data_IF_373612980300
#
_entry.id   IF_373612980300
#
_cell.length_a   1.000
_cell.length_b   1.000
_cell.length_c   1.000
_cell.angle_alpha   90.00
_cell.angle_beta   90.00
_cell.angle_gamma   90.00
#
_symmetry.space_group_name_H-M   'P 1'
#
loop_
_entity.id
_entity.type
_entity.pdbx_description
1 polymer ?
#
# COMPACT_ATOMS: atom_id res chain seq x y z
N UNK A 1 -1.98 -12.29 -2.63
CA UNK A 1 -2.09 -12.14 -3.86
C UNK A 1 -1.58 -13.43 -4.45
N UNK A 2 -2.17 -13.55 -5.83
CA UNK A 2 -2.65 -14.96 -6.37
C UNK A 2 -2.61 -16.20 -5.51
N UNK A 3 -1.81 -16.45 -4.73
CA UNK A 3 -2.33 -17.90 -3.48
C UNK A 3 -3.61 -17.39 -2.41
N UNK A 4 -4.36 -16.04 -2.58
CA UNK A 4 -4.54 -15.78 -1.83
C UNK A 4 -5.83 -14.94 -1.98
N UNK A 5 -7.50 -15.29 -1.87
CA UNK A 5 -8.47 -14.35 -1.58
C UNK A 5 -9.36 -13.46 -0.58
N UNK A 6 -9.73 -12.96 -0.81
CA UNK A 6 -10.57 -11.47 0.32
C UNK A 6 -12.03 -12.57 0.57
N UNK A 7 -12.30 -12.84 1.27
CA UNK A 7 -13.84 -13.19 1.21
C UNK A 7 -14.73 -12.33 2.36
N UNK A 8 -15.53 -11.24 1.70
CA UNK A 8 -16.18 -10.13 2.56
C UNK A 8 -17.64 -10.40 2.62
N UNK A 9 -18.36 -11.04 3.52
CA UNK A 9 -19.62 -11.10 3.61
C UNK A 9 -20.21 -12.95 3.02
N UNK A 10 -19.19 -13.54 2.61
CA UNK A 10 -19.27 -14.57 1.36
C UNK A 10 -19.23 -14.28 0.13
N UNK A 11 -19.04 -13.18 0.29
CA UNK A 11 -18.72 -12.62 -1.36
C UNK A 11 -16.49 -12.42 -1.37
N UNK A 12 -16.88 -13.35 -2.75
CA UNK A 12 -14.93 -13.71 -3.08
C UNK A 12 -14.75 -12.29 -3.83
N UNK A 13 -13.48 -11.81 -3.47
CA UNK A 13 -12.40 -10.67 -3.97
C UNK A 13 -11.15 -11.34 -4.14
N UNK A 14 -11.00 -11.02 -4.68
CA UNK A 14 -8.90 -11.08 -5.49
C UNK A 14 -8.31 -9.79 -4.93
N UNK A 15 -7.20 -10.18 -4.02
CA UNK A 15 -6.40 -9.03 -3.60
C UNK A 15 -5.89 -8.78 -4.49
N UNK A 16 -5.66 -7.42 -5.46
CA UNK A 16 -4.93 -6.80 -6.28
C UNK A 16 -4.10 -5.72 -6.09
N UNK A 17 -4.10 -5.01 -5.31
CA UNK A 17 -3.18 -4.01 -4.81
C UNK A 17 -3.01 -4.35 -3.55
N UNK A 18 -1.21 -4.31 -2.57
CA UNK A 18 -0.98 -3.83 -1.31
C UNK A 18 0.01 -3.22 -0.89
N UNK A 19 0.10 -2.43 0.29
CA UNK A 19 1.86 -1.92 0.38
C UNK A 19 1.91 -2.55 1.80
N UNK A 20 3.43 -2.74 2.21
CA UNK A 20 3.80 -2.97 2.88
C UNK A 20 4.69 -2.17 3.57
N UNK A 21 4.53 -2.34 5.20
CA UNK A 21 4.91 -1.11 6.05
C UNK A 21 5.91 -1.80 7.22
N UNK A 22 6.64 -1.54 7.30
CA UNK A 22 7.43 -2.64 8.87
C UNK A 22 8.35 -1.48 9.17
N UNK A 23 8.35 -1.83 10.74
CA UNK A 23 8.92 -1.04 11.54
C UNK A 23 9.80 -1.73 12.54
N UNK A 24 11.35 -1.88 12.66
CA UNK A 24 11.87 -2.73 13.75
C UNK A 24 12.80 -2.26 13.52
N UNK A 25 14.50 -2.51 14.70
CA UNK A 25 15.70 -1.91 14.78
C UNK A 25 16.44 -2.21 13.32
N UNK A 26 16.19 -3.62 12.70
CA UNK A 26 16.35 -3.75 11.63
C UNK A 26 16.03 -3.43 10.56
N UNK A 27 15.13 -2.66 9.98
CA UNK A 27 14.34 -2.37 9.46
C UNK A 27 13.40 -0.90 10.10
N UNK A 28 13.92 0.31 10.10
CA UNK A 28 13.02 1.21 10.93
C UNK A 28 12.55 1.99 9.86
N UNK A 29 11.40 1.33 8.78
CA UNK A 29 10.58 2.57 7.91
C UNK A 29 9.81 3.38 9.02
N UNK A 30 10.44 4.39 8.57
CA UNK A 30 9.65 5.70 9.45
C UNK A 30 7.84 5.93 9.25
N UNK A 31 7.53 5.34 8.05
CA UNK A 31 6.05 5.31 7.97
C UNK A 31 5.02 4.13 8.17
N UNK A 32 5.56 3.51 9.07
CA UNK A 32 4.87 2.47 9.75
C UNK A 32 4.30 3.39 10.90
N UNK A 33 2.75 3.06 11.10
CA UNK A 33 1.84 3.44 12.05
C UNK A 33 2.71 3.21 13.46
N UNK A 34 3.03 2.21 14.04
CA UNK A 34 3.60 1.83 15.01
C UNK A 34 2.78 1.51 16.23
N UNK A 35 1.04 1.11 15.77
CA UNK A 35 -0.06 0.98 16.53
C UNK A 35 0.05 -0.28 16.89
N UNK A 36 -0.31 -0.76 18.72
CA UNK A 36 -0.21 -1.81 18.91
C UNK A 36 -1.04 -3.29 17.89
N UNK A 37 -1.93 -2.67 17.15
CA UNK A 37 -2.32 -3.73 15.92
C UNK A 37 -1.46 -4.55 14.89
N UNK A 38 -0.28 -3.15 14.79
CA UNK A 38 1.10 -3.75 14.08
C UNK A 38 1.61 -4.98 14.53
N UNK A 39 2.00 -4.68 16.04
CA UNK A 39 2.21 -6.11 16.90
C UNK A 39 1.55 -7.12 17.11
N UNK A 40 0.16 -7.94 16.11
CA UNK A 40 -0.22 -9.18 16.15
C UNK A 40 0.24 -9.57 15.05
N UNK A 41 0.19 -10.79 15.08
CA UNK A 41 0.48 -11.58 14.30
C UNK A 41 -0.59 -12.44 13.26
N UNK A 42 -1.39 -12.30 11.86
CA UNK A 42 -2.53 -13.11 11.34
C UNK A 42 -3.53 -12.36 11.48
N UNK A 43 -3.54 -11.10 12.08
CA UNK A 43 -5.01 -10.39 12.61
C UNK A 43 -5.25 -9.21 11.34
N UNK A 44 -6.84 -8.87 11.37
CA UNK A 44 -7.16 -7.26 10.73
C UNK A 44 -6.55 -5.96 11.67
N UNK A 45 -6.10 -5.61 11.59
CA UNK A 45 -6.01 -4.33 11.91
C UNK A 45 -6.34 -3.32 11.04
N UNK A 46 -7.65 -2.57 11.79
CA UNK A 46 -8.05 -1.57 11.23
C UNK A 46 -7.15 0.10 11.51
N UNK A 47 -6.99 0.89 10.99
CA UNK A 47 -6.37 2.09 11.38
C UNK A 47 -7.33 2.92 12.20
N UNK A 48 -6.18 3.34 13.43
CA UNK A 48 -6.98 3.93 14.37
C UNK A 48 -6.30 5.46 14.48
N UNK A 49 -6.40 6.18 15.21
CA UNK A 49 -5.56 7.70 15.54
C UNK A 49 -6.27 8.09 16.62
N UNK A 50 -5.52 8.18 17.88
CA UNK A 50 -6.08 8.32 19.30
C UNK A 50 -6.88 7.34 19.74
N UNK A 51 -6.41 6.09 19.84
CA UNK A 51 -7.85 5.01 20.13
C UNK A 51 -8.49 4.89 19.14
N UNK A 52 -8.73 5.64 18.69
CA UNK A 52 -10.10 6.34 17.76
C UNK A 52 -10.04 5.50 16.62
N UNK A 53 -11.04 4.50 15.54
CA UNK A 53 -10.72 4.47 14.25
C UNK A 53 -10.83 6.05 13.15
N UNK A 54 -10.21 5.61 12.54
CA UNK A 54 -10.11 6.84 11.10
C UNK A 54 -11.23 6.84 10.38
N UNK A 55 -11.61 7.56 10.23
CA UNK A 55 -13.31 8.02 9.28
C UNK A 55 -12.23 8.69 8.16
N UNK A 56 -13.43 8.73 7.17
CA UNK A 56 -14.21 9.60 5.99
C UNK A 56 -12.62 8.65 4.89
N UNK A 57 -11.81 9.72 4.38
CA UNK A 57 -10.85 9.50 3.39
C UNK A 57 -9.70 8.78 3.99
N UNK A 58 -9.43 8.29 5.54
CA UNK A 58 -7.99 8.13 5.75
C UNK A 58 -8.70 6.84 6.44
N UNK A 59 -9.31 6.11 6.33
CA UNK A 59 -9.39 4.52 6.50
C UNK A 59 -8.70 3.87 6.53
N UNK A 60 -7.93 2.71 6.64
CA UNK A 60 -7.25 1.53 6.15
C UNK A 60 -7.47 0.15 6.91
N UNK A 61 -7.09 -0.73 6.24
CA UNK A 61 -6.98 -2.27 6.51
C UNK A 61 -6.01 -2.60 6.28
N UNK A 62 -4.99 -3.32 7.24
CA UNK A 62 -3.98 -4.25 7.40
C UNK A 62 -4.27 -5.50 7.59
N UNK A 63 -3.28 -6.20 7.07
CA UNK A 63 -3.14 -7.88 7.59
C UNK A 63 -1.95 -7.50 8.65
N UNK A 64 -2.17 -7.89 9.87
CA UNK A 64 -0.88 -7.25 10.66
C UNK A 64 -0.30 -8.68 10.43
N UNK A 65 1.18 -8.19 10.47
CA UNK A 65 2.75 -9.41 10.11
C UNK A 65 3.48 -9.06 11.40
N UNK A 66 3.03 -8.85 12.48
CA UNK A 66 3.92 -8.09 13.33
C UNK A 66 4.55 -9.00 14.26
N UNK A 67 5.61 -8.68 15.38
CA UNK A 67 5.59 -9.61 16.49
C UNK A 67 5.88 -8.96 17.65
N UNK A 68 5.17 -9.20 19.07
CA UNK A 68 5.37 -8.24 19.88
C UNK A 68 6.17 -8.41 20.34
N UNK A 69 6.80 -9.75 21.00
CA UNK A 69 8.37 -10.13 21.28
C UNK A 69 9.55 -10.41 20.80
N UNK A 70 9.43 -9.44 19.56
CA UNK A 70 10.47 -8.84 18.73
C UNK A 70 10.16 -7.09 18.11
N UNK A 71 9.57 -6.96 18.83
CA UNK A 71 9.47 -5.50 18.62
C UNK A 71 9.34 -5.00 16.94
N UNK A 72 8.66 -6.03 16.83
CA UNK A 72 8.46 -5.99 14.80
C UNK A 72 6.99 -5.16 14.43
N UNK A 73 7.03 -3.90 14.11
CA UNK A 73 5.46 -3.62 13.83
C UNK A 73 5.12 -3.72 12.06
N UNK A 74 4.31 -4.15 12.33
CA UNK A 74 4.19 -4.85 10.38
C UNK A 74 2.93 -5.10 10.35
N UNK A 75 2.26 -4.24 9.13
CA UNK A 75 0.72 -4.45 8.26
C UNK A 75 0.76 -4.35 7.00
N UNK A 76 0.07 -5.52 6.17
CA UNK A 76 -0.02 -5.17 4.74
C UNK A 76 -1.12 -4.47 4.31
N UNK A 77 -1.21 -3.20 4.02
CA UNK A 77 -1.85 -2.74 3.79
C UNK A 77 -2.94 -3.32 2.53
N UNK A 78 -4.10 -3.45 2.84
CA UNK A 78 -4.99 -3.71 1.61
C UNK A 78 -5.57 -2.48 0.75
N UNK A 79 -5.04 -2.28 -0.37
CA UNK A 79 -5.25 -0.96 -1.02
C UNK A 79 -6.40 -1.32 -1.91
N UNK A 80 -6.84 -2.52 -2.42
CA UNK A 80 -7.26 -2.88 -4.33
C UNK A 80 -8.28 -3.90 -3.92
N UNK A 81 -9.13 -4.08 -4.26
CA UNK A 81 -9.62 -5.53 -3.94
C UNK A 81 -10.65 -5.38 -5.62
N UNK A 82 -10.75 -6.93 -6.48
CA UNK A 82 -11.87 -7.15 -7.39
C UNK A 82 -12.80 -7.84 -7.39
N UNK A 83 -13.53 -7.80 -7.23
CA UNK A 83 -14.78 -8.70 -7.37
C UNK A 83 -14.70 -9.44 -8.32
N UNK A 84 -14.78 -10.89 -7.55
CA UNK A 84 -14.35 -12.51 -8.79
C UNK A 84 -15.66 -12.27 -9.65
N UNK A 85 -16.59 -12.04 -9.53
CA UNK A 85 -17.94 -12.00 -10.45
C UNK A 85 -17.94 -11.04 -11.51
N UNK A 86 -17.95 -10.12 -10.94
CA UNK A 86 -18.29 -8.87 -11.85
C UNK A 86 -16.85 -8.33 -12.67
N UNK A 87 -16.16 -8.93 -12.03
CA UNK A 87 -14.34 -8.37 -12.30
C UNK A 87 -13.94 -6.65 -11.62
N UNK A 88 -14.67 -6.25 -11.25
CA UNK A 88 -14.81 -4.43 -10.92
C UNK A 88 -13.68 -4.55 -9.77
N UNK A 89 -12.80 -3.58 -9.85
CA UNK A 89 -12.21 -3.06 -9.31
C UNK A 89 -12.74 -1.70 -8.03
N UNK A 90 -12.38 -2.41 -6.81
CA UNK A 90 -12.56 -1.18 -5.95
C UNK A 90 -10.95 -0.60 -5.24
N UNK A 91 -10.98 0.52 -5.54
CA UNK A 91 -9.45 1.12 -5.93
C UNK A 91 -9.65 2.13 -4.83
N UNK A 92 -8.54 1.94 -3.59
CA UNK A 92 -7.84 2.96 -2.38
C UNK A 92 -8.16 2.18 -1.14
N UNK A 93 -7.50 2.17 -0.01
CA UNK A 93 -7.78 1.59 0.93
C UNK A 93 -8.89 1.72 2.24
N UNK A 94 -9.49 3.70 1.89
CA UNK A 94 -10.90 3.81 2.19
C UNK A 94 -12.03 3.44 1.52
N UNK A 95 -12.12 2.73 0.18
CA UNK A 95 -12.89 2.71 -0.95
C UNK A 95 -13.05 1.05 -0.49
N UNK A 96 -11.77 -0.15 -0.29
CA UNK A 96 -12.20 -1.15 0.55
C UNK A 96 -12.74 -1.29 1.75
N UNK A 97 -12.68 -0.16 2.86
CA UNK A 97 -13.04 -0.40 3.72
C UNK A 97 -14.44 -0.57 3.47
N UNK A 98 -14.65 0.64 3.13
CA UNK A 98 -16.41 1.37 2.32
C UNK A 98 -17.21 -0.45 1.82
N UNK A 99 -16.62 -0.27 0.89
CA UNK A 99 -17.11 -1.88 0.61
C UNK A 99 -17.20 -2.69 1.96
N UNK A 100 -16.18 -3.21 2.40
CA UNK A 100 -16.77 -4.28 3.61
C UNK A 100 -17.69 -3.67 4.33
N UNK A 101 -18.24 -2.67 5.00
CA UNK A 101 -19.14 -2.12 5.80
C UNK A 101 -20.00 -2.51 4.91
N UNK A 102 -20.38 -1.65 3.78
CA UNK A 102 -21.73 -2.02 2.78
C UNK A 102 -22.32 -3.47 2.66
N UNK A 103 -21.12 -4.35 2.24
CA UNK A 103 -21.18 -5.42 1.63
C UNK A 103 -22.03 -6.31 3.56
N UNK A 104 -21.08 -5.93 4.53
CA UNK A 104 -21.42 -6.96 6.30
C UNK A 104 -22.66 -6.03 6.54
N UNK A 105 -23.26 -5.09 5.61
CA UNK A 105 -24.07 -4.40 6.38
C UNK A 105 -24.09 -3.22 7.73
N UNK A 106 -22.61 -3.49 7.92
CA UNK A 106 -22.25 -2.47 9.50
C UNK A 106 -22.11 -0.83 8.95
N UNK A 107 -22.40 -0.02 9.99
CA UNK A 107 -22.68 1.29 9.81
C UNK A 107 -21.27 2.12 9.84
N UNK A 108 -20.09 1.17 10.82
CA UNK A 108 -18.86 1.77 10.96
C UNK A 108 -18.41 0.46 10.84
N UNK A 109 -16.51 1.10 11.59
CA UNK A 109 -15.41 -0.15 11.73
C UNK A 109 -16.06 -0.31 13.36
N UNK A 110 -16.25 0.39 14.07
CA UNK A 110 -16.60 -0.07 15.28
C UNK A 110 -18.17 -1.06 15.76
N UNK A 111 -19.13 -1.08 15.11
CA UNK A 111 -19.82 -1.78 14.95
C UNK A 111 -19.48 -3.32 14.17
N UNK A 112 -18.51 -3.17 12.95
CA UNK A 112 -18.14 -4.46 12.65
C UNK A 112 -16.75 -5.34 13.62
N UNK A 113 -16.15 -4.12 14.28
CA UNK A 113 -15.11 -4.96 14.97
C UNK A 113 -16.22 -5.59 16.71
N UNK A 114 -17.06 -4.73 17.19
CA UNK A 114 -17.72 -4.70 17.98
C UNK A 114 -17.13 -4.68 19.20
N UNK A 115 -16.09 -3.63 19.38
CA UNK A 115 -15.32 -3.32 20.61
C UNK A 115 -13.92 -4.38 21.15
N UNK A 116 -13.93 -4.97 19.56
CA UNK A 116 -12.95 -6.07 19.79
C UNK A 116 -11.79 -5.55 19.81
N UNK A 117 -10.09 -5.64 20.33
CA UNK A 117 -8.90 -5.56 19.89
C UNK A 117 -8.03 -5.95 18.31
N UNK A 118 -6.95 -5.77 18.20
CA UNK A 118 -6.80 -6.30 16.64
C UNK A 118 -6.45 -7.56 16.96
N UNK A 119 -5.77 -8.41 18.22
CA UNK A 119 -5.30 -9.47 18.57
C UNK A 119 -6.59 -10.36 18.27
N UNK A 120 -7.99 -10.07 18.53
CA UNK A 120 -9.46 -10.50 18.65
C UNK A 120 -9.77 -10.52 17.01
N UNK A 121 -9.32 -9.95 16.23
CA UNK A 121 -9.58 -9.94 14.73
C UNK A 121 -9.16 -11.23 13.52
N UNK A 122 -9.06 -12.46 14.11
CA UNK A 122 -8.19 -13.29 13.31
C UNK A 122 -8.47 -12.93 11.60
N UNK A 123 -7.64 -13.04 10.78
CA UNK A 123 -7.61 -12.41 9.46
C UNK A 123 -8.77 -13.84 8.60
N UNK A 124 -7.86 -15.30 9.06
CA UNK A 124 -9.05 -16.56 8.68
C UNK A 124 -10.01 -16.35 8.85
N UNK A 125 -10.85 -15.26 9.39
CA UNK A 125 -12.39 -15.94 10.26
C UNK A 125 -12.91 -14.57 11.04
N UNK A 126 -13.27 -13.59 10.48
CA UNK A 126 -13.70 -12.37 11.51
C UNK A 126 -15.39 -12.93 11.11
N UNK A 127 -16.09 -13.74 12.27
CA UNK A 127 -16.97 -14.29 12.45
C UNK A 127 -18.22 -14.04 10.96
N UNK A 128 -17.48 -14.81 9.67
CA UNK A 128 -18.05 -14.90 8.66
C UNK A 128 -17.84 -13.59 7.61
N UNK A 129 -17.88 -12.58 8.50
CA UNK A 129 -18.02 -11.34 7.79
C UNK A 129 -16.75 -10.70 6.75
N UNK A 130 -15.06 -11.20 7.32
CA UNK A 130 -14.62 -10.94 6.58
C UNK A 130 -13.44 -12.35 6.66
N UNK A 131 -12.98 -12.68 6.08
CA UNK A 131 -12.23 -13.98 5.91
C UNK A 131 -10.99 -13.77 4.92
N UNK A 132 -9.84 -13.88 4.91
CA UNK A 132 -8.74 -14.38 4.24
C UNK A 132 -8.73 -15.87 3.72
N UNK A 133 -9.18 -16.19 2.39
CA UNK A 133 -8.47 -17.83 2.22
C UNK A 133 -7.71 -18.18 1.23
N UNK A 134 -7.10 -19.22 0.84
CA UNK A 134 -6.64 -20.16 -0.10
C UNK A 134 -7.64 -19.13 -1.54
N UNK A 135 -7.12 -18.84 -2.69
CA UNK A 135 -7.38 -19.16 -4.11
C UNK A 135 -7.74 -20.14 -3.99
N UNK A 136 -8.83 -20.43 -4.68
CA UNK A 136 -9.55 -22.07 -5.57
C UNK A 136 -8.76 -22.38 -6.28
N UNK A 137 -8.29 -21.33 -7.12
CA UNK A 137 -7.47 -21.73 -8.38
C UNK A 137 -5.82 -21.10 -8.19
N UNK A 138 -4.47 -21.89 -8.85
CA UNK A 138 -3.30 -21.04 -8.92
C UNK A 138 -3.58 -19.67 -9.74
N UNK A 139 -2.94 -18.38 -9.35
CA UNK A 139 -2.77 -17.75 -10.55
C UNK A 139 -1.57 -17.44 -10.56
N UNK A 140 -1.20 -17.08 -11.24
CA UNK A 140 0.61 -16.91 -11.72
C UNK A 140 0.68 -15.43 -12.82
N UNK A 141 -0.34 -14.49 -12.27
CA UNK A 141 -0.19 -12.86 -12.62
C UNK A 141 0.97 -12.41 -12.15
N UNK A 142 1.88 -12.00 -13.25
CA UNK A 142 2.90 -10.91 -12.93
C UNK A 142 2.84 -10.01 -11.62
N UNK A 143 3.42 -10.52 -10.62
CA UNK A 143 3.79 -9.41 -9.23
C UNK A 143 4.59 -8.26 -10.05
N UNK A 144 3.70 -6.60 -9.69
CA UNK A 144 4.42 -5.61 -10.01
C UNK A 144 4.93 -4.97 -8.86
N UNK A 145 6.20 -4.11 -9.35
CA UNK A 145 6.66 -3.33 -7.69
C UNK A 145 6.23 -1.94 -7.73
N UNK A 146 5.59 -1.01 -7.43
CA UNK A 146 5.95 0.40 -7.49
C UNK A 146 6.43 0.85 -5.53
N UNK A 147 6.23 2.37 -5.81
CA UNK A 147 6.76 2.65 -4.57
C UNK A 147 5.17 2.77 -3.97
N UNK A 148 5.01 3.39 -2.84
CA UNK A 148 3.78 3.67 -1.96
C UNK A 148 3.02 4.70 -2.24
N UNK A 149 2.26 5.11 -2.24
CA UNK A 149 1.26 6.42 -2.77
C UNK A 149 0.94 7.04 -1.19
N UNK A 150 1.07 8.32 -1.72
CA UNK A 150 0.47 9.24 -0.49
C UNK A 150 1.63 9.47 0.34
N UNK A 151 2.58 9.42 0.44
CA UNK A 151 3.91 9.63 1.36
C UNK A 151 4.65 10.39 1.01
N UNK A 152 4.64 11.85 2.18
CA UNK A 152 5.65 12.51 2.18
C UNK A 152 6.74 12.53 2.08
N UNK A 153 8.03 13.26 1.59
CA UNK A 153 9.13 12.95 1.63
C UNK A 153 9.65 13.85 3.44
N UNK A 154 10.07 13.67 4.55
CA UNK A 154 10.06 14.44 5.73
C UNK A 154 11.38 14.39 5.86
N UNK A 155 11.93 15.71 6.34
CA UNK A 155 12.57 15.97 6.90
C UNK A 155 13.13 14.66 8.17
N UNK A 156 14.47 14.88 7.94
CA UNK A 156 14.69 13.38 9.35
C UNK A 156 14.83 14.28 10.50
N UNK A 157 14.40 13.54 11.89
CA UNK A 157 14.22 14.05 13.03
C UNK A 157 13.39 15.34 13.39
N UNK A 158 12.62 15.43 12.16
CA UNK A 158 11.72 16.58 12.40
C UNK A 158 9.96 15.91 13.19
N UNK A 159 9.72 14.97 13.81
CA UNK A 159 8.80 14.32 14.24
C UNK A 159 7.88 14.04 13.43
N UNK A 160 8.25 14.34 12.08
CA UNK A 160 7.23 14.47 11.12
C UNK A 160 6.67 13.37 10.15
N UNK A 161 6.75 11.89 11.26
CA UNK A 161 6.46 10.55 10.74
C UNK A 161 5.93 9.34 11.65
N UNK A 162 6.20 8.54 11.79
CA UNK A 162 4.90 7.94 12.88
C UNK A 162 6.02 6.86 13.56
N UNK A 163 7.11 6.98 13.13
CA UNK A 163 8.28 6.57 14.02
C UNK A 163 9.59 7.20 13.23
N UNK A 164 10.85 7.06 14.39
CA UNK A 164 11.83 7.13 13.95
C UNK A 164 12.81 6.30 12.63
N UNK A 165 13.35 6.86 11.85
CA UNK A 165 14.07 6.16 10.61
C UNK A 165 14.40 7.49 9.80
N UNK A 166 14.71 6.91 8.53
CA UNK A 166 15.25 7.91 7.54
C UNK A 166 14.62 7.89 6.35
N UNK A 167 13.28 9.05 6.19
CA UNK A 167 12.43 9.09 5.25
C UNK A 167 12.63 8.71 3.71
N UNK A 168 13.63 9.35 3.77
CA UNK A 168 14.60 9.28 2.63
C UNK A 168 15.34 7.50 1.73
N UNK A 169 15.10 7.11 2.16
CA UNK A 169 15.79 5.23 2.55
C UNK A 169 14.46 4.55 2.33
N UNK A 170 13.14 5.39 2.32
CA UNK A 170 11.99 4.58 2.44
C UNK A 170 10.81 4.96 1.90
N UNK A 171 10.87 6.38 1.28
CA UNK A 171 9.42 7.22 0.49
C UNK A 171 9.74 6.49 -0.85
N UNK A 172 10.82 6.14 -1.67
CA UNK A 172 10.88 5.85 -2.83
C UNK A 172 10.56 3.97 -2.91
N UNK A 173 10.85 3.56 -2.03
CA UNK A 173 11.13 1.96 -1.90
C UNK A 173 10.14 1.33 -2.53
N UNK A 174 10.10 0.19 -3.15
CA UNK A 174 9.33 -0.53 -3.95
C UNK A 174 8.67 -1.36 -2.84
N UNK A 175 7.22 -0.98 -1.99
CA UNK A 175 6.60 -2.08 -0.75
C UNK A 175 4.95 -1.33 -1.47
N UNK A 176 4.74 -0.86 -2.91
CA UNK A 176 3.72 -1.15 -3.34
C UNK A 176 3.47 -2.41 -4.26
N UNK A 177 2.56 -3.23 -4.14
CA UNK A 177 2.51 -4.40 -5.36
C UNK A 177 0.76 -4.45 -5.82
N UNK A 178 0.87 -5.23 -6.86
CA UNK A 178 -0.29 -5.35 -7.89
C UNK A 178 -0.17 -6.37 -8.99
N UNK A 179 -0.98 -7.47 -9.33
CA UNK A 179 -0.90 -8.21 -9.71
C UNK A 179 -2.04 -7.59 -11.27
N UNK A 180 -2.67 -5.98 -10.70
CA UNK A 180 -3.04 -5.72 -12.31
C UNK A 180 -3.14 -4.24 -12.29
N UNK A 181 -1.59 -3.41 -12.50
CA UNK A 181 -1.54 -2.25 -11.97
C UNK A 181 -2.15 -1.67 -13.40
N UNK A 182 -2.59 -2.36 -14.90
CA UNK A 182 -2.97 -1.79 -15.70
C UNK A 182 -4.64 -1.49 -15.79
N UNK A 183 -4.99 -1.94 -14.69
CA UNK A 183 -6.76 -1.67 -14.26
C UNK A 183 -6.89 -0.54 -13.10
N UNK A 184 -5.50 -0.15 -12.55
CA UNK A 184 -6.00 0.61 -11.51
C UNK A 184 -6.00 2.29 -12.36
N UNK A 185 -6.92 3.13 -11.66
CA UNK A 185 -7.06 4.57 -12.42
C UNK A 185 -6.15 5.76 -11.45
N UNK A 186 -5.85 5.24 -10.72
CA UNK A 186 -4.97 6.40 -9.64
C UNK A 186 -3.34 5.79 -9.34
N UNK A 187 -2.24 6.64 -9.83
CA UNK A 187 -0.92 6.51 -9.30
C UNK A 187 -0.34 5.17 -10.31
N UNK A 188 -1.10 4.95 -11.42
CA UNK A 188 -0.44 3.61 -12.47
C UNK A 188 0.87 4.07 -12.71
N UNK A 189 1.33 5.70 -12.84
CA UNK A 189 2.62 5.92 -13.30
C UNK A 189 3.74 5.32 -12.27
N UNK A 190 3.56 5.03 -10.82
CA UNK A 190 4.60 4.53 -10.10
C UNK A 190 5.29 3.37 -9.86
N UNK A 191 4.16 2.60 -10.81
CA UNK A 191 4.69 1.11 -11.73
C UNK A 191 5.35 1.21 -12.51
N UNK A 192 5.07 2.07 -13.98
CA UNK A 192 5.66 2.47 -14.82
C UNK A 192 7.46 3.13 -14.91
N UNK A 193 7.28 3.83 -13.50
CA UNK A 193 8.52 4.57 -13.39
C UNK A 193 9.33 3.41 -12.68
N UNK A 194 8.99 2.48 -12.22
CA UNK A 194 9.70 1.71 -11.39
C UNK A 194 9.67 0.62 -12.45
N UNK A 195 9.21 0.24 -13.53
CA UNK A 195 9.75 -0.65 -14.82
C UNK A 195 10.85 0.04 -15.58
N UNK A 196 10.57 1.18 -15.73
CA UNK A 196 11.92 1.97 -16.20
C UNK A 196 12.87 1.94 -15.66
N UNK A 197 12.91 2.44 -14.26
CA UNK A 197 13.92 2.28 -13.37
C UNK A 197 14.87 0.86 -13.59
N UNK A 198 14.21 -0.15 -13.77
CA UNK A 198 14.86 -1.37 -13.56
C UNK A 198 14.98 -1.52 -15.09
N UNK A 199 14.68 -0.79 -16.45
CA UNK A 199 15.30 -1.20 -17.51
C UNK A 199 13.99 -2.45 -18.20
N UNK A 200 13.13 -2.25 -18.07
CA UNK A 200 11.74 -2.85 -18.52
C UNK A 200 10.97 -1.96 -19.21
N UNK A 201 11.43 -1.47 -19.92
CA UNK A 201 10.53 -0.20 -20.68
C UNK A 201 8.97 -1.07 -21.42
N UNK A 202 9.32 -2.07 -22.12
CA UNK A 202 8.29 -2.87 -22.56
C UNK A 202 7.20 -3.39 -21.69
N UNK A 203 7.15 -3.74 -20.02
CA UNK A 203 6.56 -3.73 -19.24
C UNK A 203 5.74 -2.07 -18.66
N UNK A 204 6.50 -1.02 -18.78
CA UNK A 204 6.00 0.29 -18.68
C UNK A 204 4.84 0.09 -19.67
N UNK A 205 5.06 0.03 -20.83
CA UNK A 205 4.31 0.27 -21.58
C UNK A 205 3.13 -0.67 -21.80
N UNK A 206 3.16 -1.65 -21.05
CA UNK A 206 2.00 -2.99 -20.98
C UNK A 206 0.75 -2.30 -19.89
N UNK A 207 1.41 -1.46 -19.32
CA UNK A 207 0.36 -0.46 -18.13
C UNK A 207 -0.77 0.18 -19.10
N UNK A 208 -0.96 0.58 -20.22
CA UNK A 208 -2.38 1.36 -21.31
C UNK A 208 -2.01 2.55 -20.77
N UNK A 209 -0.71 3.16 -20.21
CA UNK A 209 -0.49 4.61 -20.41
C UNK A 209 0.00 5.45 -21.85
N UNK A 210 -0.65 6.46 -22.07
CA UNK A 210 -0.72 7.18 -23.72
C UNK A 210 0.89 6.95 -23.46
N UNK A 211 1.80 7.85 -25.27
CA UNK A 211 3.11 7.57 -25.11
C UNK A 211 3.49 8.54 -24.93
N UNK A 212 2.62 9.70 -25.42
CA UNK A 212 3.25 10.92 -24.83
C UNK A 212 3.78 11.11 -23.44
N UNK A 213 2.53 10.64 -22.71
CA UNK A 213 3.00 10.62 -21.34
C UNK A 213 3.82 10.06 -20.12
N UNK A 214 4.31 8.93 -21.30
CA UNK A 214 5.37 8.06 -20.81
C UNK A 214 6.26 8.45 -20.84
N UNK A 215 6.66 8.90 -21.94
CA UNK A 215 7.58 9.49 -22.32
C UNK A 215 8.18 11.01 -21.11
N UNK A 216 6.89 11.77 -21.16
CA UNK A 216 7.21 12.62 -20.13
C UNK A 216 7.33 12.23 -18.95
N UNK A 217 6.68 11.01 -18.43
CA UNK A 217 7.57 10.26 -17.23
C UNK A 217 8.75 9.60 -17.46
N UNK A 218 9.44 9.21 -17.90
CA UNK A 218 11.16 8.83 -18.13
C UNK A 218 11.64 9.70 -18.46
N UNK A 219 11.52 11.26 -18.75
CA UNK A 219 12.08 12.28 -18.92
C UNK A 219 12.36 12.42 -17.38
N UNK A 220 11.43 12.68 -16.54
CA UNK A 220 11.59 12.96 -15.16
C UNK A 220 12.40 11.99 -14.59
N UNK A 221 12.07 10.67 -14.73
CA UNK A 221 13.05 10.09 -13.94
C UNK A 221 14.12 9.79 -14.28
N UNK A 222 15.08 10.52 -15.50
CA UNK A 222 16.04 10.78 -15.99
C UNK A 222 16.51 12.22 -15.48
N UNK A 223 15.76 12.64 -15.28
CA UNK A 223 16.20 14.17 -14.50
C UNK A 223 16.51 13.85 -13.12
N UNK A 224 15.42 13.27 -12.33
CA UNK A 224 15.67 12.54 -11.11
C UNK A 224 17.01 12.03 -11.19
N UNK A 225 17.58 10.72 -11.57
CA UNK A 225 19.00 10.53 -11.91
C UNK A 225 19.60 10.89 -12.03
N UNK A 226 19.69 12.31 -12.92
CA UNK A 226 21.10 12.93 -13.49
C UNK A 226 21.34 13.74 -12.00
N UNK A 227 20.51 14.71 -11.12
CA UNK A 227 20.75 15.24 -10.29
C UNK A 227 20.96 14.27 -8.70
N UNK A 228 20.43 13.10 -8.56
CA UNK A 228 20.60 12.40 -7.54
C UNK A 228 20.79 12.87 -6.49
N UNK A 229 20.06 13.72 -6.07
CA UNK A 229 19.19 14.28 -4.19
C UNK A 229 17.90 14.39 -4.48
N UNK A 230 17.07 13.18 -3.75
CA UNK A 230 15.91 13.77 -3.47
C UNK A 230 15.08 14.66 -2.47
N UNK A 231 16.71 15.28 -1.55
CA UNK A 231 16.02 16.22 -0.42
C UNK A 231 15.59 17.58 -1.23
N UNK A 232 15.39 18.14 -2.22
CA UNK A 232 14.86 19.19 -2.69
C UNK A 232 13.20 18.40 -2.98
N UNK A 233 13.01 17.17 -2.88
CA UNK A 233 11.44 17.00 -2.03
C UNK A 233 10.89 16.87 -1.03
N UNK A 234 11.88 17.55 0.16
CA UNK A 234 11.44 17.31 1.71
C UNK A 234 10.57 18.14 1.69
N UNK A 235 9.00 18.07 2.23
CA UNK A 235 8.11 18.48 2.36
C UNK A 235 7.15 19.11 1.51
N UNK A 236 7.74 18.61 -0.05
CA UNK A 236 6.86 18.48 -0.93
C UNK A 236 5.66 17.42 -0.75
N UNK A 237 4.12 18.36 -1.15
CA UNK A 237 3.39 17.11 -1.96
C UNK A 237 3.73 16.87 -3.35
N UNK A 238 3.80 15.52 -3.53
CA UNK A 238 3.65 15.16 -4.85
C UNK A 238 2.41 15.19 -5.15
N UNK A 239 2.15 16.47 -6.09
CA UNK A 239 0.73 16.77 -7.23
C UNK A 239 0.53 16.15 -8.41
N UNK A 240 2.05 16.25 -8.76
CA UNK A 240 2.05 16.32 -10.11
C UNK A 240 2.79 14.47 -10.34
N UNK A 241 2.35 14.10 -11.39
CA UNK A 241 2.64 12.36 -11.66
C UNK A 241 4.02 12.51 -11.74
N UNK A 242 4.80 13.71 -12.64
CA UNK A 242 6.47 13.94 -13.09
C UNK A 242 6.85 14.41 -11.66
N UNK A 243 6.68 14.79 -10.55
CA UNK A 243 7.33 14.85 -9.53
C UNK A 243 7.66 13.29 -8.85
N UNK A 244 6.25 12.50 -8.70
CA UNK A 244 6.88 11.37 -8.33
C UNK A 244 7.93 10.68 -8.97
N UNK A 245 7.53 10.41 -10.22
CA UNK A 245 8.74 10.07 -11.16
C UNK A 245 10.35 10.54 -11.23
N UNK A 246 10.16 11.85 -10.63
CA UNK A 246 11.61 12.47 -10.78
C UNK A 246 12.61 12.52 -9.29
N UNK A 247 11.63 12.54 -8.10
CA UNK A 247 12.22 11.25 -6.46
C UNK A 247 12.58 10.55 -6.73
N UNK A 248 11.86 9.22 -7.99
CA UNK A 248 12.22 7.87 -7.50
C UNK A 248 13.38 7.58 -8.21
N UNK A 249 13.85 8.69 -9.55
CA UNK A 249 15.06 8.71 -10.07
C UNK A 249 15.87 9.27 -9.17
N UNK A 250 16.01 10.19 -8.59
CA UNK A 250 16.51 10.89 -7.81
C UNK A 250 17.02 10.02 -6.17
N UNK A 251 16.16 9.16 -5.95
CA UNK A 251 16.03 8.25 -4.77
C UNK A 251 17.01 6.85 -5.11
N UNK A 252 17.61 6.59 -6.29
CA UNK A 252 18.41 5.86 -6.73
C UNK A 252 19.63 5.53 -5.99
N UNK A 253 20.29 5.99 -5.44
CA UNK A 253 21.39 5.61 -4.95
C UNK A 253 21.17 5.90 -3.24
N UNK A 254 20.05 6.43 -2.93
CA UNK A 254 19.75 6.20 -1.20
C UNK A 254 18.98 4.84 -1.20
N UNK A 255 18.67 4.07 -2.46
CA UNK A 255 17.98 2.45 -2.01
C UNK A 255 19.05 1.50 -2.20
N UNK A 256 20.14 1.74 -2.35
CA UNK A 256 21.35 0.97 -2.15
C UNK A 256 21.65 0.53 -1.13
#
# INVERSE_FOLDING_TARGET
MNGWDLLIAGRRHLLVEIEAYVHSSAHPDPYTHGDEGQLCFGAWYFHKKGGSYKSGSFKGLDLACGCAGREVYAGLLVRSVMDAQSSDVTEGPCLVVDRILKLTGKSSIADLVAGRAAAQLPADGLQGQLQLVSAAAPRNARLWKAPRVGLVLREEGAGATHSEGRPVQFCARCYRFSTVPQRLRKWRVGFAAAAYLAGDEEAAHRLGLPKCRLQEYFSAVDAGVTHSDPRRFVGKKLVAQADLCEVLGASQSSLR
#
